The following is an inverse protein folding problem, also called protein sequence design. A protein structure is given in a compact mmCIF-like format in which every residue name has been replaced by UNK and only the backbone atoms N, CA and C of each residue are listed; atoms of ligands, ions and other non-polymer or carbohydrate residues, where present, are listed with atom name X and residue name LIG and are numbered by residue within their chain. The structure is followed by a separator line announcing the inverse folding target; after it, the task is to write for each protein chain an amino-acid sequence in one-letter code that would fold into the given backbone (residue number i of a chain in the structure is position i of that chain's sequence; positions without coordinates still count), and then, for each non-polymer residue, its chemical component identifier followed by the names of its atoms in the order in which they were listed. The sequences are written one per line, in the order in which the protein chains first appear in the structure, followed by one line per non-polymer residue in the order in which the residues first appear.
data_IF_238765281915
#
_entry.id   IF_238765281915
#
_cell.length_a   1.000
_cell.length_b   1.000
_cell.length_c   1.000
_cell.angle_alpha   90.00
_cell.angle_beta   90.00
_cell.angle_gamma   90.00
#
_symmetry.space_group_name_H-M   'P 1'
#
loop_
_entity.id
_entity.type
_entity.pdbx_description
1 polymer ?
#
# COMPACT_ATOMS: atom_id res chain seq x y z
N UNK A 1 0.85 9.84 5.96
CA UNK A 1 1.86 10.72 5.55
C UNK A 1 1.85 12.16 6.52
N UNK A 2 3.04 12.79 7.18
CA UNK A 2 2.55 14.24 7.81
C UNK A 2 3.97 15.15 7.59
N UNK A 3 3.80 15.97 6.94
CA UNK A 3 4.24 16.80 6.62
C UNK A 3 4.16 18.55 7.09
N UNK A 4 4.99 19.30 6.87
CA UNK A 4 4.40 20.47 7.97
C UNK A 4 3.71 21.54 7.29
N UNK A 5 3.06 21.40 6.15
CA UNK A 5 2.29 22.11 5.43
C UNK A 5 0.94 20.96 5.12
N UNK A 6 1.25 20.10 5.05
CA UNK A 6 0.71 19.06 3.94
C UNK A 6 0.45 17.64 4.82
N UNK A 7 -0.64 17.38 5.42
CA UNK A 7 -1.35 15.51 5.86
C UNK A 7 -1.58 15.01 4.45
N UNK A 8 -1.19 13.48 4.47
CA UNK A 8 -1.68 12.59 3.23
C UNK A 8 -1.88 11.05 3.83
N UNK A 9 -2.37 10.29 3.00
CA UNK A 9 -2.44 9.14 3.23
C UNK A 9 -2.22 7.99 2.34
N UNK A 10 -1.88 6.94 2.22
CA UNK A 10 -1.81 6.34 1.29
C UNK A 10 -2.10 4.59 1.00
N UNK A 11 -2.48 4.06 0.45
CA UNK A 11 -2.98 2.72 0.62
C UNK A 11 -2.29 1.96 -0.38
N UNK A 12 -1.95 0.71 -0.13
CA UNK A 12 -2.07 -0.43 -1.13
C UNK A 12 -3.31 -1.46 -0.95
N UNK A 13 -3.88 -2.03 -1.58
CA UNK A 13 -4.99 -2.78 -1.41
C UNK A 13 -4.61 -4.21 -2.45
N UNK A 14 -4.30 -5.10 -1.91
CA UNK A 14 -4.60 -6.28 -2.79
C UNK A 14 -5.22 -6.94 -2.77
N UNK A 15 -6.17 -8.09 -3.66
CA UNK A 15 -6.86 -9.01 -3.58
C UNK A 15 -5.95 -10.25 -3.51
N UNK A 16 -7.17 -11.58 -2.48
CA UNK A 16 -6.41 -12.34 -1.86
C UNK A 16 -5.29 -12.91 -2.64
N UNK A 17 -6.01 -13.82 -4.08
CA UNK A 17 -5.30 -14.52 -5.20
C UNK A 17 -3.96 -14.04 -5.70
N UNK A 18 -4.20 -12.61 -5.76
CA UNK A 18 -2.60 -11.61 -6.15
C UNK A 18 -1.62 -11.71 -4.78
N UNK A 19 -2.05 -11.50 -3.65
CA UNK A 19 -1.10 -11.07 -2.86
C UNK A 19 -0.57 -13.09 -2.41
N UNK A 20 -1.08 -13.66 -2.52
CA UNK A 20 -0.48 -15.10 -2.51
C UNK A 20 0.28 -15.54 -3.98
N UNK A 21 0.00 -14.86 -5.16
CA UNK A 21 1.08 -14.99 -6.14
C UNK A 21 2.19 -14.24 -5.84
N UNK A 22 2.12 -13.48 -5.35
CA UNK A 22 3.08 -12.21 -5.06
C UNK A 22 4.31 -12.94 -4.14
N UNK A 23 3.74 -13.32 -3.39
CA UNK A 23 4.39 -14.24 -1.97
C UNK A 23 5.13 -15.79 -3.02
N UNK A 24 4.52 -16.72 -3.37
CA UNK A 24 4.79 -17.44 -4.49
C UNK A 24 6.64 -17.16 -5.60
N UNK A 25 6.20 -16.04 -6.24
CA UNK A 25 6.85 -15.11 -7.07
C UNK A 25 8.10 -14.91 -6.74
N UNK A 26 8.37 -13.99 -5.28
CA UNK A 26 9.13 -13.23 -4.07
C UNK A 26 10.01 -14.74 -3.55
N UNK A 27 8.93 -15.26 -2.93
CA UNK A 27 9.77 -16.25 -1.66
C UNK A 27 9.90 -17.74 -2.37
N UNK A 28 9.15 -18.44 -3.34
CA UNK A 28 8.86 -19.32 -3.89
C UNK A 28 7.90 -20.45 -2.80
N UNK A 29 7.01 -19.89 -2.12
CA UNK A 29 6.28 -20.01 -1.00
C UNK A 29 4.93 -19.90 -1.87
N UNK A 30 3.76 -20.71 -1.56
CA UNK A 30 2.24 -20.59 -1.72
C UNK A 30 1.25 -21.03 -0.74
N UNK A 31 1.33 -19.91 0.34
CA UNK A 31 0.47 -20.48 1.14
C UNK A 31 -1.24 -20.88 0.63
N UNK A 32 -2.13 -21.44 2.05
CA UNK A 32 -3.12 -22.16 1.11
C UNK A 32 -4.28 -20.44 1.73
N UNK A 33 -3.74 -19.67 2.33
CA UNK A 33 -4.45 -18.17 2.41
C UNK A 33 -3.84 -17.71 2.80
N UNK A 34 -4.53 -16.21 3.50
CA UNK A 34 -3.80 -14.99 4.06
C UNK A 34 -3.18 -15.93 5.25
N UNK A 35 -1.76 -15.52 5.92
CA UNK A 35 -1.63 -15.66 7.17
C UNK A 35 -0.11 -14.27 7.32
N UNK A 36 0.61 -14.84 8.27
CA UNK A 36 1.38 -13.68 9.20
C UNK A 36 2.08 -13.50 7.89
N UNK A 37 3.01 -14.28 7.56
CA UNK A 37 4.00 -14.21 6.37
C UNK A 37 3.41 -13.16 5.21
N UNK A 38 2.01 -13.48 4.68
CA UNK A 38 1.29 -13.08 3.34
C UNK A 38 1.15 -11.30 3.97
N UNK A 39 0.97 -11.40 5.16
CA UNK A 39 0.79 -9.84 5.90
C UNK A 39 2.23 -9.13 6.09
N UNK A 40 3.54 -9.78 6.29
CA UNK A 40 4.33 -9.05 6.52
C UNK A 40 4.96 -8.76 5.20
N UNK A 41 4.67 -9.77 4.40
CA UNK A 41 4.89 -9.73 2.60
C UNK A 41 4.72 -8.36 2.35
N UNK A 42 3.16 -7.86 2.47
CA UNK A 42 2.55 -7.11 1.91
C UNK A 42 3.00 -5.78 3.02
N UNK A 43 3.19 -5.83 3.91
CA UNK A 43 3.81 -4.86 4.59
C UNK A 43 4.78 -3.98 4.48
N UNK A 44 5.91 -5.61 3.91
CA UNK A 44 6.97 -4.69 3.78
C UNK A 44 7.32 -4.23 2.00
N UNK A 45 6.72 -4.53 0.77
CA UNK A 45 5.96 -4.13 0.15
C UNK A 45 5.51 -2.78 0.30
N UNK A 46 4.79 -2.39 1.09
CA UNK A 46 3.80 -1.28 1.18
C UNK A 46 5.21 -0.17 1.77
N UNK A 47 6.08 -0.73 2.74
CA UNK A 47 7.10 -0.01 3.35
C UNK A 47 8.26 0.11 2.28
N UNK A 48 8.54 -0.75 1.19
CA UNK A 48 9.02 0.12 0.18
C UNK A 48 9.24 0.94 -0.69
N UNK A 49 7.33 0.79 -0.88
CA UNK A 49 6.69 1.72 -2.30
C UNK A 49 6.75 2.95 -1.66
N UNK A 50 5.83 3.42 -0.05
CA UNK A 50 5.81 4.09 0.24
C UNK A 50 7.93 4.83 1.02
N UNK A 51 8.41 4.66 1.31
CA UNK A 51 9.47 4.63 0.87
C UNK A 51 10.29 5.30 -0.10
N UNK A 52 9.98 4.52 -1.30
CA UNK A 52 10.26 5.26 -2.44
C UNK A 52 9.65 6.70 -3.07
N UNK A 53 8.44 6.70 -2.72
CA UNK A 53 7.62 7.56 -3.10
C UNK A 53 8.03 8.73 -2.36
N UNK A 54 8.51 8.77 -0.99
CA UNK A 54 8.63 9.73 0.12
C UNK A 54 9.91 10.54 -0.71
N UNK A 55 11.42 9.77 -1.13
CA UNK A 55 12.12 10.00 -1.30
C UNK A 55 12.05 10.97 -2.93
N UNK A 56 11.21 10.16 -3.70
CA UNK A 56 11.36 10.88 -5.17
C UNK A 56 10.07 12.26 -4.73
N UNK A 57 9.09 12.63 -4.05
CA UNK A 57 8.73 13.66 -3.11
C UNK A 57 9.54 14.87 -2.72
N UNK A 58 10.63 14.33 -1.79
CA UNK A 58 11.69 15.04 -1.33
C UNK A 58 12.50 16.00 -2.64
N UNK A 59 12.62 15.01 -2.77
CA UNK A 59 13.46 15.82 -4.32
C UNK A 59 12.57 16.47 -4.72
N UNK A 60 11.36 16.42 -4.82
CA UNK A 60 10.63 17.45 -5.58
C UNK A 60 10.33 18.88 -4.81
N UNK A 61 10.64 18.74 -3.38
CA UNK A 61 10.28 19.41 -2.44
C UNK A 61 9.56 19.64 -1.51
N UNK A 62 8.79 18.46 -1.61
CA UNK A 62 8.02 17.78 -0.78
C UNK A 62 8.32 17.22 0.61
N UNK A 63 8.68 17.57 1.63
CA UNK A 63 9.25 16.55 2.64
C UNK A 63 7.98 16.15 3.74
N UNK A 64 8.03 14.90 4.06
CA UNK A 64 6.87 14.52 4.57
C UNK A 64 7.47 13.36 5.33
N UNK A 65 6.94 13.67 7.05
CA UNK A 65 7.10 12.58 7.84
C UNK A 65 6.32 11.28 7.48
N UNK A 66 6.91 9.89 7.87
CA UNK A 66 6.22 8.43 7.24
C UNK A 66 5.82 8.64 8.76
N UNK A 67 4.67 8.20 8.84
CA UNK A 67 4.15 7.36 10.09
C UNK A 67 4.29 5.65 9.45
N UNK A 68 4.13 5.36 10.83
CA UNK A 68 4.41 3.22 10.82
C UNK A 68 3.06 3.16 10.08
N UNK A 69 3.12 2.19 8.79
CA UNK A 69 2.63 1.35 8.08
C UNK A 69 1.19 0.52 8.94
N UNK A 70 -0.21 0.90 8.64
CA UNK A 70 -0.47 -0.10 9.08
C UNK A 70 -1.20 -1.58 8.28
N UNK A 71 -0.63 -2.68 8.64
CA UNK A 71 -1.49 -3.49 7.52
C UNK A 71 -2.65 -4.04 8.30
N UNK A 72 -3.70 -4.10 7.13
CA UNK A 72 -4.93 -4.75 7.37
C UNK A 72 -5.33 -5.87 6.54
N UNK A 73 -5.65 -7.26 7.39
CA UNK A 73 -6.66 -8.23 6.89
C UNK A 73 -7.78 -8.41 6.57
N UNK A 74 -8.26 -8.86 5.86
CA UNK A 74 -9.80 -8.88 6.31
C UNK A 74 -10.52 -9.31 4.97
N UNK A 75 -11.76 -10.22 4.30
CA UNK A 75 -12.03 -10.37 3.33
C UNK A 75 -12.97 -9.43 3.07
N UNK A 76 -13.71 -8.61 1.97
CA UNK A 76 -14.35 -7.43 1.81
C UNK A 76 -13.94 -6.43 2.53
N UNK A 77 -12.67 -5.86 2.95
CA UNK A 77 -12.53 -4.92 3.37
C UNK A 77 -12.64 -3.68 2.67
N UNK A 78 -12.65 -2.52 2.99
CA UNK A 78 -12.25 -1.26 2.33
C UNK A 78 -11.67 -0.29 2.83
N UNK A 79 -10.55 0.24 2.32
CA UNK A 79 -9.33 1.46 3.30
C UNK A 79 -10.71 2.91 2.90
N UNK A 80 -11.18 3.94 3.79
CA UNK A 80 -11.88 5.27 3.58
C UNK A 80 -11.08 5.97 4.13
N UNK A 81 -10.31 6.96 3.18
CA UNK A 81 -9.16 7.80 2.84
C UNK A 81 -10.29 9.06 3.85
N UNK A 82 -9.87 9.10 5.36
CA UNK A 82 -10.27 10.51 5.68
C UNK A 82 -9.32 11.99 6.02
N UNK A 83 -10.02 12.46 4.65
CA UNK A 83 -9.01 13.75 4.08
C UNK A 83 -10.08 14.29 3.56
N UNK A 84 -10.07 15.45 3.31
CA UNK A 84 -10.58 16.91 2.99
C UNK A 84 -10.03 16.95 1.57
N UNK A 85 -8.99 16.16 1.08
CA UNK A 85 -8.46 16.50 -0.80
C UNK A 85 -9.23 15.64 -1.97
N UNK A 86 -8.03 15.59 -2.83
CA UNK A 86 -8.50 14.57 -3.50
C UNK A 86 -8.01 13.17 -3.96
N UNK A 87 -8.64 12.19 -4.07
CA UNK A 87 -8.27 10.63 -3.72
C UNK A 87 -7.83 10.12 -5.24
N UNK A 88 -6.62 10.21 -5.56
CA UNK A 88 -5.96 9.75 -6.84
C UNK A 88 -5.91 8.06 -6.51
N UNK A 89 -6.61 7.69 -7.05
CA UNK A 89 -6.52 5.69 -7.22
C UNK A 89 -6.13 5.40 -8.49
N UNK A 90 -5.46 4.23 -9.09
CA UNK A 90 -4.47 3.73 -9.47
C UNK A 90 -4.99 2.83 -9.53
N UNK A 91 -5.63 1.40 -10.07
CA UNK A 91 -5.96 0.32 -10.02
C UNK A 91 -4.66 -0.40 -10.82
N UNK A 92 -4.30 -1.63 -10.63
CA UNK A 92 -3.23 -2.49 -11.19
C UNK A 92 -4.31 -3.80 -11.55
N UNK A 93 -3.79 -4.58 -12.56
CA UNK A 93 -4.77 -5.76 -13.45
C UNK A 93 -4.01 -6.98 -13.19
N UNK A 94 -4.23 -8.07 -13.07
CA UNK A 94 -3.22 -9.30 -13.38
C UNK A 94 -4.57 -10.31 -13.53
N UNK A 95 -3.52 -11.42 -14.06
CA UNK A 95 -5.04 -12.86 -14.62
C UNK A 95 -4.89 -13.55 -12.76
N UNK A 96 -4.00 -12.97 -11.76
CA UNK A 96 -4.41 -13.64 -10.62
C UNK A 96 -5.23 -12.31 -9.73
N UNK A 97 -6.21 -11.18 -10.03
CA UNK A 97 -6.57 -10.30 -9.14
C UNK A 97 -5.93 -8.80 -9.13
N UNK A 98 -6.63 -8.07 -8.57
CA UNK A 98 -5.96 -6.87 -8.71
C UNK A 98 -5.83 -5.96 -7.71
N UNK A 99 -4.66 -5.15 -7.56
CA UNK A 99 -4.17 -3.94 -6.35
C UNK A 99 -4.34 -2.86 -7.16
N UNK A 100 -4.57 -2.14 -5.91
CA UNK A 100 -5.59 -0.95 -5.99
C UNK A 100 -4.37 0.38 -4.97
N UNK A 101 -3.43 1.39 -5.89
CA UNK A 101 -3.21 2.03 -4.77
C UNK A 101 -3.79 3.43 -4.67
N UNK A 102 -4.08 3.84 -3.53
CA UNK A 102 -4.55 4.95 -3.30
C UNK A 102 -4.34 6.07 -2.56
N UNK A 103 -3.66 7.33 -2.95
CA UNK A 103 -3.35 8.53 -2.16
C UNK A 103 -4.18 10.08 -2.22
N UNK A 104 -4.08 10.32 -1.24
CA UNK A 104 -4.46 11.41 -0.66
C UNK A 104 -3.43 12.41 0.23
N UNK A 105 -4.15 13.70 -0.31
CA UNK A 105 -2.99 14.99 0.14
C UNK A 105 -4.34 16.08 0.66
N UNK A 106 -4.04 16.27 1.72
CA UNK A 106 -4.70 17.51 2.52
C UNK A 106 -3.31 18.54 1.58
#
# INVERSE_FOLDING_TARGET
MIGPTTRGSMSITFDESLALEIMQNMLGERPNGLNEEVTDMVGEITNMVTGGAKRILAESGFDFDMATPVVVSGRGHTIRHKCEGAIILMPFSSPWGNAFIEICFE
#
